data_IF_588186459635
#
_entry.id   IF_588186459635
#
_cell.length_a   1.000
_cell.length_b   1.000
_cell.length_c   1.000
_cell.angle_alpha   90.00
_cell.angle_beta   90.00
_cell.angle_gamma   90.00
#
_symmetry.space_group_name_H-M   'P 1'
#
loop_
_entity.id
_entity.type
_entity.pdbx_description
1 polymer ?
#
# COMPACT_ATOMS: atom_id res chain seq x y z
N UNK A 1 -4.53 1.73 -0.98
CA UNK A 1 -5.87 2.75 -0.89
C UNK A 1 -5.32 4.11 -1.36
N UNK A 2 -6.29 5.39 -1.21
CA UNK A 2 -5.78 6.02 -1.53
C UNK A 2 -6.70 7.28 -0.97
N UNK A 3 -6.07 8.47 -0.77
CA UNK A 3 -6.66 9.71 -0.44
C UNK A 3 -6.05 10.71 -1.38
N UNK A 4 -7.05 11.58 -1.71
CA UNK A 4 -7.18 12.75 -2.66
C UNK A 4 -6.22 13.66 -1.75
N UNK A 5 -5.06 14.49 -2.41
CA UNK A 5 -4.35 15.26 -1.83
C UNK A 5 -4.80 16.25 -0.90
N UNK A 6 -6.11 16.95 -1.10
CA UNK A 6 -6.34 17.89 -0.31
C UNK A 6 -7.82 16.84 1.27
N UNK A 7 -7.19 15.93 1.11
CA UNK A 7 -8.10 15.10 2.35
C UNK A 7 -6.77 14.84 3.42
N UNK A 8 -5.18 14.71 2.57
CA UNK A 8 -3.98 13.86 2.98
C UNK A 8 -3.79 14.07 4.62
N UNK A 9 -3.09 14.07 5.51
CA UNK A 9 -2.79 14.06 6.67
C UNK A 9 -4.00 14.79 7.76
N UNK A 10 -5.07 14.36 7.34
CA UNK A 10 -6.58 14.60 8.32
C UNK A 10 -6.69 13.63 9.14
N UNK A 11 -6.24 12.50 8.96
CA UNK A 11 -6.64 11.39 9.88
C UNK A 11 -7.17 10.14 8.48
N UNK A 12 -8.02 10.66 8.05
CA UNK A 12 -8.73 10.23 6.40
C UNK A 12 -8.26 8.59 6.49
N UNK A 13 -6.81 8.66 5.61
CA UNK A 13 -6.86 7.27 5.67
C UNK A 13 -6.28 6.12 6.56
N UNK A 14 -6.06 6.90 8.22
CA UNK A 14 -6.25 5.79 9.24
C UNK A 14 -7.51 5.79 9.80
N UNK A 15 -8.60 5.89 9.41
CA UNK A 15 -9.80 5.20 9.70
C UNK A 15 -10.32 4.66 8.28
N UNK A 16 -9.99 4.70 7.55
CA UNK A 16 -10.18 3.85 6.27
C UNK A 16 -9.32 2.45 6.44
N UNK A 17 -8.25 2.67 6.81
CA UNK A 17 -7.85 1.15 7.12
C UNK A 17 -8.37 0.43 8.54
N UNK A 18 -8.81 1.38 9.46
CA UNK A 18 -8.98 0.71 10.80
C UNK A 18 -10.20 0.30 10.38
N UNK A 19 -11.04 0.34 9.55
CA UNK A 19 -12.35 0.25 8.96
C UNK A 19 -12.48 -0.81 8.50
N UNK A 20 -11.33 -1.18 7.44
CA UNK A 20 -10.78 -2.26 6.47
C UNK A 20 -10.30 -3.25 7.54
N UNK A 21 -9.65 -2.81 8.71
CA UNK A 21 -9.29 -4.03 9.58
C UNK A 21 -10.31 -4.45 10.50
N UNK A 22 -11.13 -4.07 10.74
CA UNK A 22 -12.28 -4.29 11.51
C UNK A 22 -12.81 -5.24 10.70
N UNK A 23 -13.87 -4.85 9.38
CA UNK A 23 -14.59 -5.94 8.39
C UNK A 23 -13.96 -6.93 8.14
N UNK A 24 -12.21 -7.13 8.20
CA UNK A 24 -11.85 -8.09 7.72
C UNK A 24 -11.57 -9.24 8.82
N UNK A 25 -11.56 -8.31 9.99
CA UNK A 25 -11.65 -9.47 11.43
C UNK A 25 -12.98 -9.87 11.36
N UNK A 26 -14.17 -9.09 11.14
CA UNK A 26 -15.39 -9.63 11.48
C UNK A 26 -15.51 -10.62 10.51
N UNK A 27 -14.77 -10.99 9.22
CA UNK A 27 -15.17 -11.70 8.15
C UNK A 27 -13.86 -12.97 8.23
N UNK A 28 -13.22 -12.99 9.35
CA UNK A 28 -12.34 -13.80 9.98
C UNK A 28 -10.96 -14.26 9.05
N UNK A 29 -10.99 -13.06 8.30
CA UNK A 29 -9.25 -12.79 7.32
C UNK A 29 -8.38 -13.06 8.40
N UNK A 30 -7.37 -14.17 8.03
CA UNK A 30 -6.01 -14.11 8.81
C UNK A 30 -5.02 -12.57 9.27
N UNK A 31 -4.97 -12.10 7.79
CA UNK A 31 -4.10 -11.49 7.64
C UNK A 31 -5.11 -10.02 6.37
N UNK A 32 -3.93 -9.00 6.29
CA UNK A 32 -4.34 -7.90 5.41
C UNK A 32 -2.74 -8.04 4.81
N UNK A 33 -3.03 -7.63 3.15
CA UNK A 33 -1.74 -7.51 2.53
C UNK A 33 -1.63 -6.56 1.58
N UNK A 34 -0.50 -5.44 1.56
CA UNK A 34 -0.52 -4.20 0.69
C UNK A 34 1.06 -4.74 -0.08
N UNK A 35 0.84 -4.79 -1.33
CA UNK A 35 1.73 -4.38 -2.18
C UNK A 35 2.32 -3.13 -2.64
N UNK A 36 2.75 -2.22 -2.40
CA UNK A 36 3.84 -1.04 -2.29
C UNK A 36 4.88 -0.58 -3.25
N UNK A 37 4.84 0.32 -4.38
CA UNK A 37 6.17 0.26 -4.90
C UNK A 37 6.99 1.13 -3.90
N UNK A 38 8.03 0.72 -4.51
CA UNK A 38 9.62 1.55 -3.06
C UNK A 38 9.50 2.98 -3.29
N UNK A 39 9.07 3.02 -4.69
CA UNK A 39 9.11 4.55 -4.64
C UNK A 39 8.34 5.61 -3.78
N UNK A 40 7.45 4.96 -3.41
CA UNK A 40 6.18 5.35 -2.31
C UNK A 40 6.44 5.43 -1.29
N UNK A 41 7.50 6.29 -0.54
CA UNK A 41 8.03 6.45 1.23
C UNK A 41 7.28 6.75 1.61
N UNK A 42 6.25 8.06 1.45
CA UNK A 42 5.13 8.19 2.27
C UNK A 42 4.37 7.05 2.46
N UNK A 43 3.52 6.12 1.08
CA UNK A 43 2.80 5.02 1.53
C UNK A 43 3.41 3.84 2.39
N UNK A 44 4.15 3.88 2.58
CA UNK A 44 5.48 2.34 3.52
C UNK A 44 5.38 3.00 4.89
N UNK A 45 5.43 4.52 5.13
CA UNK A 45 5.05 5.02 6.74
C UNK A 45 4.52 5.27 7.01
N UNK A 46 2.93 5.41 6.38
CA UNK A 46 1.84 5.20 6.46
C UNK A 46 1.19 3.67 7.01
N UNK A 47 1.79 2.46 6.78
CA UNK A 47 1.45 1.32 6.35
C UNK A 47 1.91 1.01 8.07
N UNK A 48 3.39 1.43 7.96
CA UNK A 48 4.30 1.18 8.96
C UNK A 48 3.66 1.68 10.68
N UNK A 49 3.14 2.80 10.61
CA UNK A 49 2.26 3.38 11.28
C UNK A 49 1.20 3.18 11.60
N UNK A 50 0.84 1.62 10.96
CA UNK A 50 -0.92 1.05 10.76
C UNK A 50 -0.55 -0.03 11.78
N UNK A 51 1.03 -0.30 11.58
CA UNK A 51 1.66 -1.64 12.92
C UNK A 51 1.83 -2.99 11.68
N UNK A 52 1.65 -2.85 9.97
CA UNK A 52 2.07 -3.79 9.04
C UNK A 52 3.93 -3.60 9.04
N UNK A 53 4.11 -4.91 8.59
CA UNK A 53 5.60 -5.01 8.56
C UNK A 53 5.63 -5.12 7.23
N UNK A 54 7.39 -5.26 6.48
CA UNK A 54 7.45 -5.16 5.51
C UNK A 54 8.46 -6.53 4.86
N UNK A 55 8.44 -7.28 5.87
CA UNK A 55 8.74 -8.59 5.59
C UNK A 55 9.07 -9.58 3.92
N UNK A 56 8.25 -9.45 3.24
CA UNK A 56 7.87 -9.82 1.91
C UNK A 56 8.45 -8.81 0.88
N UNK A 57 9.31 -9.07 -0.43
CA UNK A 57 9.74 -8.34 -1.78
C UNK A 57 8.36 -8.64 -2.16
N UNK A 58 8.09 -7.94 -3.47
CA UNK A 58 6.95 -8.04 -4.52
C UNK A 58 7.85 -8.17 -5.47
N UNK A 59 7.42 -9.52 -6.49
CA UNK A 59 8.28 -9.61 -7.79
C UNK A 59 7.47 -9.01 -8.40
N UNK A 60 7.79 -8.44 -10.22
CA UNK A 60 6.89 -8.23 -11.08
C UNK A 60 7.99 -8.07 -12.71
N UNK A 61 7.23 -8.82 -13.44
CA UNK A 61 8.17 -8.85 -14.68
C UNK A 61 7.26 -8.24 -15.77
N UNK A 62 8.02 -7.07 -16.80
CA UNK A 62 7.65 -6.42 -17.82
C UNK A 62 7.34 -7.84 -19.13
N UNK A 63 6.40 -8.26 -19.69
CA UNK A 63 5.79 -8.81 -20.90
C UNK A 63 5.97 -8.13 -22.03
N UNK A 64 5.96 -7.18 -22.10
CA UNK A 64 6.37 -6.21 -23.23
C UNK A 64 7.68 -5.72 -23.41
N UNK A 65 8.14 -5.89 -24.82
CA UNK A 65 9.34 -5.63 -24.84
C UNK A 65 9.93 -4.21 -25.17
N UNK A 66 9.56 -3.32 -24.54
CA UNK A 66 9.71 -1.88 -24.01
C UNK A 66 10.63 -2.23 -22.69
N UNK A 67 11.93 -1.51 -22.91
CA UNK A 67 12.93 -1.68 -22.50
C UNK A 67 12.79 -0.52 -20.72
N UNK A 68 11.76 -1.26 -20.11
CA UNK A 68 11.89 -0.17 -18.70
C UNK A 68 13.30 -0.28 -17.46
N UNK A 69 13.95 0.06 -18.05
CA UNK A 69 15.43 0.45 -17.28
C UNK A 69 15.09 1.19 -16.07
N UNK A 70 14.68 0.48 -15.35
CA UNK A 70 14.41 0.86 -13.86
C UNK A 70 13.32 1.19 -13.23
N UNK A 71 12.86 0.83 -11.74
CA UNK A 71 11.54 1.05 -11.31
C UNK A 71 11.33 2.66 -11.32
N UNK A 72 10.30 2.83 -11.54
CA UNK A 72 9.27 3.87 -12.23
C UNK A 72 8.07 3.70 -11.85
N UNK A 73 7.35 4.56 -10.60
CA UNK A 73 5.78 4.35 -11.13
C UNK A 73 5.24 5.20 -12.44
N UNK A 74 3.83 4.28 -12.56
CA UNK A 74 3.45 4.83 -13.73
C UNK A 74 2.64 6.28 -14.02
N UNK A 75 3.51 6.42 -15.60
CA UNK A 75 3.15 7.69 -16.06
C UNK A 75 1.84 8.06 -16.00
#
# INVERSE_FOLDING_TARGET
MAVRDKYRSNGVGKELFNKASEIAKDNECLQIEACCNKLRTRAHSFYERQGMNKYHYKFSMNLRYEEIKGNRLGI
#
